data_IF_551841623056
#
_entry.id   IF_551841623056
#
_cell.length_a   1.000
_cell.length_b   1.000
_cell.length_c   1.000
_cell.angle_alpha   90.00
_cell.angle_beta   90.00
_cell.angle_gamma   90.00
#
_symmetry.space_group_name_H-M   'P 1'
#
loop_
_entity.id
_entity.type
_entity.pdbx_description
1 polymer ?
#
# COMPACT_ATOMS: atom_id res chain seq x y z
N UNK A 1 71.25 -25.63 1.24
CA UNK A 1 70.95 -24.21 0.70
C UNK A 1 69.82 -23.89 -0.32
N UNK A 2 70.38 -24.51 -1.53
CA UNK A 2 69.42 -24.58 -2.76
C UNK A 2 67.99 -24.92 -2.36
N UNK A 3 67.75 -26.24 -1.95
CA UNK A 3 67.22 -27.12 -1.47
C UNK A 3 65.83 -26.20 -0.47
N UNK A 4 66.49 -25.62 0.02
CA UNK A 4 65.77 -24.57 1.66
C UNK A 4 64.97 -23.80 0.87
N UNK A 5 66.03 -23.15 -0.48
CA UNK A 5 65.41 -22.15 -0.64
C UNK A 5 64.30 -22.58 -1.37
N UNK A 6 64.26 -23.81 -2.33
CA UNK A 6 63.29 -24.17 -3.11
C UNK A 6 61.82 -24.13 -2.98
N UNK A 7 62.39 -24.94 -1.04
CA UNK A 7 61.26 -25.30 -0.36
C UNK A 7 60.37 -24.15 0.19
N UNK A 8 61.60 -23.30 0.50
CA UNK A 8 60.45 -21.96 1.18
C UNK A 8 59.85 -20.96 0.28
N UNK A 9 60.25 -20.88 -0.87
CA UNK A 9 59.50 -20.57 -2.50
C UNK A 9 58.08 -20.88 -2.57
N UNK A 10 58.06 -22.46 -2.58
CA UNK A 10 57.08 -23.23 -2.73
C UNK A 10 55.99 -23.29 -1.22
N UNK A 11 55.93 -22.86 -0.35
CA UNK A 11 55.78 -22.60 1.03
C UNK A 11 55.34 -21.50 1.22
N UNK A 12 55.63 -20.62 0.14
CA UNK A 12 55.03 -19.08 0.24
C UNK A 12 53.84 -19.07 -1.18
N UNK A 13 54.54 -19.82 -1.87
CA UNK A 13 53.40 -19.67 -3.02
C UNK A 13 52.14 -20.46 -2.41
N UNK A 14 52.36 -21.45 -1.82
CA UNK A 14 51.14 -22.12 -1.59
C UNK A 14 50.27 -21.48 -0.32
N UNK A 15 50.83 -20.61 0.58
CA UNK A 15 50.54 -19.61 1.40
C UNK A 15 49.55 -18.56 0.71
N UNK A 16 50.42 -18.31 -0.20
CA UNK A 16 49.62 -17.17 -1.18
C UNK A 16 48.11 -18.02 -2.06
N UNK A 17 47.96 -19.09 -2.82
CA UNK A 17 47.49 -19.59 -3.20
C UNK A 17 46.04 -19.86 -2.41
N UNK A 18 46.51 -19.94 -0.89
CA UNK A 18 45.59 -20.60 -0.04
C UNK A 18 45.27 -19.21 0.45
N UNK A 19 45.46 -17.91 0.27
CA UNK A 19 45.06 -16.44 0.55
C UNK A 19 44.14 -15.87 -0.39
N UNK A 20 44.50 -16.48 -1.80
CA UNK A 20 43.68 -16.22 -2.94
C UNK A 20 42.43 -16.89 -3.00
N UNK A 21 42.01 -18.13 -2.76
CA UNK A 21 41.05 -19.14 -2.48
C UNK A 21 40.40 -18.57 -1.24
N UNK A 22 40.95 -18.60 -0.11
CA UNK A 22 39.85 -17.71 1.29
C UNK A 22 39.34 -16.20 0.56
N UNK A 23 39.86 -15.66 -0.09
CA UNK A 23 39.73 -13.96 -0.66
C UNK A 23 38.31 -14.77 -1.33
N UNK A 24 38.16 -15.46 -2.31
CA UNK A 24 37.69 -15.74 -3.18
C UNK A 24 36.05 -16.40 -3.28
N UNK A 25 36.37 -17.27 -1.94
CA UNK A 25 35.23 -17.86 -1.22
C UNK A 25 34.56 -16.36 0.03
N UNK A 26 34.90 -15.77 0.15
CA UNK A 26 34.23 -14.66 0.98
C UNK A 26 33.92 -14.04 0.23
N UNK A 27 34.70 -13.38 -1.13
CA UNK A 27 33.79 -12.91 -1.95
C UNK A 27 32.96 -13.19 -2.39
N UNK A 28 32.62 -14.64 -3.04
CA UNK A 28 31.33 -15.54 -3.21
C UNK A 28 30.28 -15.27 -2.28
N UNK A 29 30.56 -15.71 -0.53
CA UNK A 29 29.61 -15.26 0.49
C UNK A 29 29.11 -14.12 0.60
N UNK A 30 29.96 -13.20 0.36
CA UNK A 30 29.22 -11.66 0.69
C UNK A 30 28.21 -11.20 -1.07
N UNK A 31 28.69 -11.70 -2.16
CA UNK A 31 27.47 -11.53 -3.40
C UNK A 31 26.69 -12.66 -3.27
N UNK A 32 26.65 -13.91 -2.67
CA UNK A 32 25.36 -14.32 -2.28
C UNK A 32 24.51 -13.62 -1.17
N UNK A 33 25.22 -13.50 0.06
CA UNK A 33 24.34 -12.48 1.09
C UNK A 33 24.03 -11.59 0.75
N UNK A 34 24.81 -10.93 -0.19
CA UNK A 34 23.85 -9.01 -1.06
C UNK A 34 22.63 -9.65 -1.71
N UNK A 35 22.85 -10.92 -2.47
CA UNK A 35 21.55 -11.29 -3.73
C UNK A 35 20.10 -11.53 -3.08
N UNK A 36 20.89 -12.53 -1.51
CA UNK A 36 19.74 -12.51 -0.78
C UNK A 36 19.06 -11.49 -0.32
N UNK A 37 20.02 -10.70 0.55
CA UNK A 37 19.42 -9.56 1.28
C UNK A 37 18.58 -8.21 -0.17
N UNK A 38 19.42 -8.37 -1.20
CA UNK A 38 18.08 -7.89 -2.17
C UNK A 38 17.04 -8.24 -2.45
N UNK A 39 16.53 -9.64 -2.32
CA UNK A 39 16.10 -10.46 -2.85
C UNK A 39 14.88 -10.55 -1.84
N UNK A 40 15.24 -10.42 -0.15
CA UNK A 40 14.48 -10.13 0.80
C UNK A 40 13.82 -8.60 1.06
N UNK A 41 14.42 -7.38 0.78
CA UNK A 41 14.27 -6.55 0.94
C UNK A 41 13.13 -6.32 -0.42
N UNK A 42 13.37 -6.38 -1.28
CA UNK A 42 12.27 -6.16 -2.73
C UNK A 42 10.97 -7.01 -2.21
N UNK A 43 10.97 -7.63 -1.60
CA UNK A 43 9.75 -9.13 -1.55
C UNK A 43 9.08 -8.41 0.11
N UNK A 44 9.80 -7.47 1.00
CA UNK A 44 9.41 -6.92 1.98
C UNK A 44 8.57 -5.63 1.38
N UNK A 45 9.14 -4.89 0.43
CA UNK A 45 8.99 -3.89 -0.34
C UNK A 45 7.61 -4.49 -0.91
N UNK A 46 7.21 -5.06 -1.92
CA UNK A 46 6.08 -5.51 -2.46
C UNK A 46 5.64 -6.25 -1.62
N UNK A 47 5.36 -6.55 -0.69
CA UNK A 47 4.41 -6.96 0.73
C UNK A 47 4.15 -5.69 1.19
N UNK A 48 4.46 -4.99 1.32
CA UNK A 48 4.29 -3.71 2.56
C UNK A 48 3.47 -2.64 1.66
N UNK A 49 3.73 -2.66 0.04
CA UNK A 49 3.19 -2.10 -0.52
C UNK A 49 1.58 -2.49 -0.88
N UNK A 50 1.74 -3.91 -1.28
CA UNK A 50 0.19 -4.65 -1.07
C UNK A 50 -0.46 -4.31 -0.13
N UNK A 51 -0.35 -4.77 1.19
CA UNK A 51 -0.82 -4.19 2.54
C UNK A 51 -1.36 -2.67 2.53
N UNK A 52 -0.81 -1.86 2.23
CA UNK A 52 -0.95 -0.50 2.49
C UNK A 52 -1.82 -0.45 1.12
N UNK A 53 -1.78 -0.71 0.21
CA UNK A 53 -3.12 -0.57 -1.10
C UNK A 53 -3.90 -1.15 -0.49
N UNK A 54 -3.94 -2.37 -0.15
CA UNK A 54 -5.40 -2.96 0.80
C UNK A 54 -6.13 -2.13 1.44
N UNK A 55 -5.16 -1.63 2.48
CA UNK A 55 -5.64 -0.55 3.55
C UNK A 55 -6.33 0.75 3.28
N UNK A 56 -5.78 1.00 2.10
CA UNK A 56 -5.85 1.93 1.22
C UNK A 56 -7.73 2.34 0.52
N UNK A 57 -7.37 1.13 0.04
CA UNK A 57 -9.31 0.59 -0.33
C UNK A 57 -9.78 -0.05 0.25
N UNK A 58 -9.36 -0.30 1.36
CA UNK A 58 -10.67 -0.42 2.48
C UNK A 58 -11.09 0.75 2.93
N UNK A 59 -10.22 1.95 3.42
CA UNK A 59 -10.52 2.96 4.04
C UNK A 59 -11.41 3.71 3.10
N UNK A 60 -11.32 3.68 1.56
CA UNK A 60 -11.68 3.97 0.55
C UNK A 60 -13.30 3.85 0.58
N UNK A 61 -13.42 2.71 0.35
CA UNK A 61 -14.72 1.76 0.45
C UNK A 61 -15.64 2.14 1.33
N UNK A 62 -14.58 2.20 3.06
CA UNK A 62 -15.68 2.58 3.58
C UNK A 62 -16.02 4.34 3.91
N UNK A 63 -15.02 4.91 3.50
CA UNK A 63 -15.66 6.51 3.76
C UNK A 63 -16.55 6.40 2.31
N UNK A 64 -16.48 5.56 1.28
CA UNK A 64 -17.58 5.99 -0.05
C UNK A 64 -19.14 5.67 0.90
N UNK A 65 -18.95 4.40 1.44
CA UNK A 65 -20.55 3.94 1.96
C UNK A 65 -20.73 5.13 2.90
N UNK A 66 -19.89 5.80 3.87
CA UNK A 66 -20.30 6.89 4.87
C UNK A 66 -20.87 8.19 3.83
N UNK A 67 -20.25 8.42 2.68
CA UNK A 67 -20.73 9.72 1.81
C UNK A 67 -21.93 9.57 0.95
N UNK A 68 -22.15 7.60 0.84
CA UNK A 68 -23.37 7.57 0.03
C UNK A 68 -24.55 7.46 1.06
N UNK A 69 -24.52 6.77 2.09
CA UNK A 69 -25.23 6.85 3.26
C UNK A 69 -25.88 8.82 3.62
N UNK A 70 -24.80 9.63 4.18
CA UNK A 70 -25.02 10.87 3.98
C UNK A 70 -25.61 11.74 2.83
N UNK A 71 -25.70 11.02 1.55
CA UNK A 71 -26.35 12.01 0.46
C UNK A 71 -27.51 11.40 0.42
N UNK A 72 -28.11 9.93 0.65
CA UNK A 72 -29.47 9.46 1.13
C UNK A 72 -29.98 10.09 2.04
N UNK A 73 -29.10 10.21 2.96
CA UNK A 73 -30.06 11.00 4.41
C UNK A 73 -30.25 12.08 4.02
N UNK A 74 -29.46 12.67 2.84
CA UNK A 74 -30.08 14.35 2.75
C UNK A 74 -31.09 14.70 1.89
N UNK A 75 -31.10 13.34 0.84
CA UNK A 75 -31.92 13.44 -0.22
C UNK A 75 -33.30 12.69 0.31
N UNK A 76 -33.47 12.08 1.09
CA UNK A 76 -35.08 12.32 1.76
C UNK A 76 -34.93 13.16 2.55
N UNK A 77 -34.18 13.82 3.52
CA UNK A 77 -34.77 15.08 4.00
C UNK A 77 -35.28 16.32 3.27
N UNK A 78 -34.44 16.77 1.95
CA UNK A 78 -34.97 17.72 1.03
C UNK A 78 -36.56 17.32 0.32
N UNK A 79 -36.73 15.60 0.16
CA UNK A 79 -37.79 15.45 -0.80
C UNK A 79 -38.94 15.10 0.69
N UNK A 80 -38.72 14.93 2.14
CA UNK A 80 -39.32 15.22 2.68
C UNK A 80 -39.66 17.20 3.10
N UNK A 81 -39.24 18.01 3.18
CA UNK A 81 -39.28 18.91 3.06
C UNK A 81 -40.43 19.94 1.67
N UNK A 82 -39.76 19.34 0.41
CA UNK A 82 -40.60 19.48 -1.04
C UNK A 82 -42.01 18.90 -0.78
N UNK A 83 -42.36 17.69 -0.24
CA UNK A 83 -43.56 17.51 0.17
C UNK A 83 -44.32 17.75 1.07
N UNK A 84 -43.84 18.60 2.06
CA UNK A 84 -44.43 19.30 3.20
C UNK A 84 -44.88 20.73 2.89
N UNK A 85 -43.50 21.43 1.72
CA UNK A 85 -43.63 22.82 1.08
C UNK A 85 -45.37 22.29 -0.50
N UNK A 86 -45.22 21.06 -1.26
CA UNK A 86 -46.62 20.95 -1.91
C UNK A 86 -47.53 20.54 -1.22
N UNK A 87 -47.28 20.22 -0.04
CA UNK A 87 -48.92 20.17 1.05
C UNK A 87 -49.36 21.38 1.27
N UNK A 88 -48.31 22.16 1.57
CA UNK A 88 -48.68 23.74 2.46
C UNK A 88 -49.54 24.44 1.18
N UNK A 89 -48.92 24.42 -0.45
CA UNK A 89 -49.33 25.10 -1.44
C UNK A 89 -50.87 24.52 -1.90
N UNK A 90 -50.78 23.28 -1.54
CA UNK A 90 -52.38 22.41 -2.23
C UNK A 90 -53.50 22.72 -1.13
N UNK A 91 -52.85 22.99 -0.23
CA UNK A 91 -53.74 23.34 0.90
C UNK A 91 -54.36 24.99 1.04
N UNK A 92 -53.23 25.96 0.59
CA UNK A 92 -53.52 27.04 0.41
C UNK A 92 -54.52 27.02 -0.86
N UNK A 93 -54.07 26.90 -2.02
CA UNK A 93 -54.84 26.25 -3.01
C UNK A 93 -56.65 26.19 -2.84
N UNK A 94 -56.23 25.19 -2.40
CA UNK A 94 -57.86 24.88 -2.03
C UNK A 94 -58.79 25.80 -0.99
N UNK A 95 -58.09 26.19 0.06
CA UNK A 95 -58.88 27.72 1.28
C UNK A 95 -59.23 28.60 0.22
N UNK A 96 -57.69 29.35 -0.92
CA UNK A 96 -57.88 30.41 -2.07
C UNK A 96 -59.43 30.05 -2.28
N UNK A 97 -60.02 28.53 -3.07
CA UNK A 97 -61.07 28.54 -3.92
C UNK A 97 -62.14 28.12 -3.28
N UNK A 98 -62.24 27.93 -2.04
CA UNK A 98 -63.11 28.09 -0.42
C UNK A 98 -63.93 29.24 -0.71
N UNK A 99 -62.68 30.43 -0.39
CA UNK A 99 -63.00 31.59 0.05
C UNK A 99 -63.44 32.56 -1.29
N UNK A 100 -62.97 31.81 -2.20
CA UNK A 100 -63.33 32.61 -3.48
C UNK A 100 -65.15 31.96 -3.88
N UNK A 101 -65.36 30.93 -3.41
CA UNK A 101 -66.50 30.46 -3.87
C UNK A 101 -67.87 30.95 -2.76
N UNK A 102 -67.26 31.27 -0.96
CA UNK A 102 -68.13 31.84 -0.69
C UNK A 102 -68.31 33.65 -0.22
#
# INVERSE_FOLDING_TARGET
MVEETIKTIKETENEADEIIRKADATCTEILEKAVREAKEIKEQAVANAKKQAEADLLQAKEEGEVLKKQASEKTEQETEALKALAQGKADEAVSAVIKALL
#
